data_IF_715524327208
#
_entry.id   IF_715524327208
#
_cell.length_a   1.000
_cell.length_b   1.000
_cell.length_c   1.000
_cell.angle_alpha   90.00
_cell.angle_beta   90.00
_cell.angle_gamma   90.00
#
_symmetry.space_group_name_H-M   'P 1'
#
loop_
_entity.id
_entity.type
_entity.pdbx_description
1 polymer ?
#
# COMPACT_ATOMS: atom_id res chain seq x y z
N UNK A 1 -25.00 -13.86 -0.63
CA UNK A 1 -25.11 -12.70 1.08
C UNK A 1 -24.76 -12.18 0.17
N UNK A 2 -25.00 -10.37 0.17
CA UNK A 2 -23.78 -9.52 -0.65
C UNK A 2 -22.74 -8.45 0.44
N UNK A 3 -21.90 -9.26 0.09
CA UNK A 3 -20.62 -8.44 0.81
C UNK A 3 -20.39 -6.82 1.58
N UNK A 4 -20.90 -6.57 2.21
CA UNK A 4 -20.82 -4.87 2.72
C UNK A 4 -19.56 -4.48 2.30
N UNK A 5 -19.65 -4.00 1.25
CA UNK A 5 -18.72 -3.29 0.40
C UNK A 5 -17.39 -2.39 0.76
N UNK A 6 -18.13 -1.87 1.74
CA UNK A 6 -18.09 -0.24 2.80
C UNK A 6 -17.63 -0.48 3.91
N UNK A 7 -17.34 -2.00 4.46
CA UNK A 7 -16.94 -2.15 6.17
C UNK A 7 -15.35 -1.72 6.21
N UNK A 8 -14.99 -1.30 7.21
CA UNK A 8 -13.44 -1.37 7.32
C UNK A 8 -12.59 -2.49 7.44
N UNK A 9 -11.45 -2.72 6.80
CA UNK A 9 -10.94 -4.28 6.88
C UNK A 9 -9.71 -3.89 8.23
N UNK A 10 -9.59 -5.18 8.39
CA UNK A 10 -8.76 -5.46 9.79
C UNK A 10 -6.58 -5.42 9.07
N UNK A 11 -6.52 -5.67 8.09
CA UNK A 11 -5.43 -5.76 7.29
C UNK A 11 -5.51 -5.53 5.94
N UNK A 12 -4.23 -4.80 5.54
CA UNK A 12 -3.92 -3.85 4.59
C UNK A 12 -3.80 -4.27 3.34
N UNK A 13 -3.12 -6.01 3.09
CA UNK A 13 -3.28 -6.78 2.32
C UNK A 13 -4.12 -8.09 3.09
N UNK A 14 -4.44 -8.67 1.78
CA UNK A 14 -5.09 -10.16 2.02
C UNK A 14 -3.37 -11.50 1.91
N UNK A 15 -3.31 -11.87 3.05
CA UNK A 15 -2.31 -13.30 2.64
C UNK A 15 -2.12 -14.30 1.77
N UNK A 16 -3.30 -14.39 0.75
CA UNK A 16 -3.32 -14.75 -0.23
C UNK A 16 -3.26 -14.46 -1.44
N UNK A 17 -3.38 -12.55 -1.73
CA UNK A 17 -4.47 -12.19 -2.79
C UNK A 17 -2.52 -12.23 -4.03
N UNK A 18 -2.41 -13.08 -4.72
CA UNK A 18 -1.59 -13.40 -5.83
C UNK A 18 -2.05 -12.19 -6.80
N UNK A 19 -1.13 -11.14 -6.57
CA UNK A 19 -1.02 -10.29 -7.63
C UNK A 19 -0.55 -10.59 -9.01
N UNK A 20 -1.62 -10.27 -9.87
CA UNK A 20 -0.72 -11.35 -11.16
C UNK A 20 -1.33 -9.78 -12.38
N UNK A 21 -0.51 -9.40 -13.45
CA UNK A 21 -0.30 -9.11 -14.12
C UNK A 21 -1.73 -9.40 -15.14
N UNK A 22 -2.31 -10.49 -15.49
CA UNK A 22 -3.20 -11.06 -16.08
C UNK A 22 -4.39 -10.72 -15.75
N UNK A 23 -5.28 -9.64 -16.23
CA UNK A 23 -6.77 -9.84 -15.76
C UNK A 23 -7.22 -8.68 -17.06
N UNK A 24 -8.15 -8.50 -16.49
CA UNK A 24 -9.19 -6.98 -17.43
C UNK A 24 -8.15 -5.86 -17.45
N UNK A 25 -7.32 -5.22 -18.86
CA UNK A 25 -7.00 -4.12 -18.92
C UNK A 25 -7.81 -3.26 -18.69
N UNK A 26 -7.36 -1.70 -17.86
CA UNK A 26 -8.18 -0.71 -17.51
C UNK A 26 -7.80 0.22 -18.67
N UNK A 27 -9.22 1.08 -18.96
CA UNK A 27 -9.31 2.48 -20.04
C UNK A 27 -8.20 3.14 -19.56
N UNK A 28 -7.73 3.87 -20.17
CA UNK A 28 -6.29 4.82 -19.76
C UNK A 28 -6.88 6.01 -18.32
N UNK A 29 -8.07 6.38 -18.22
CA UNK A 29 -8.98 7.07 -16.47
C UNK A 29 -8.17 6.24 -15.74
N UNK A 30 -9.14 4.76 -15.70
CA UNK A 30 -8.81 4.26 -14.26
C UNK A 30 -7.83 3.79 -13.89
N UNK A 31 -6.66 3.75 -15.35
CA UNK A 31 -5.29 3.37 -14.86
C UNK A 31 -4.62 4.85 -14.03
N UNK A 32 -4.86 5.95 -14.54
CA UNK A 32 -4.77 7.28 -14.07
C UNK A 32 -5.09 7.52 -12.39
N UNK A 33 -6.54 7.24 -12.38
CA UNK A 33 -6.76 7.19 -11.16
C UNK A 33 -6.28 6.28 -10.11
N UNK A 34 -5.47 5.10 -10.53
CA UNK A 34 -5.05 4.10 -9.86
C UNK A 34 -3.75 4.44 -9.41
N UNK A 35 -2.94 5.07 -10.46
CA UNK A 35 -1.47 5.87 -10.69
C UNK A 35 -1.71 6.94 -9.32
N UNK A 36 -2.63 8.12 -9.59
CA UNK A 36 -2.62 8.73 -8.30
C UNK A 36 -3.21 8.49 -7.00
N UNK A 37 -3.74 7.39 -7.07
CA UNK A 37 -4.35 6.88 -5.38
C UNK A 37 -3.14 6.21 -5.34
N UNK A 38 -1.69 5.48 -6.04
CA UNK A 38 -0.36 4.84 -4.96
C UNK A 38 0.48 6.18 -4.89
N UNK A 39 0.19 7.19 -5.66
CA UNK A 39 1.25 8.02 -5.15
C UNK A 39 0.48 8.58 -4.04
N UNK A 40 -1.00 8.95 -3.41
CA UNK A 40 -0.93 9.33 -2.55
C UNK A 40 -0.84 8.49 -0.83
N UNK A 41 -1.10 7.12 -1.27
CA UNK A 41 -0.75 5.92 -0.49
C UNK A 41 0.76 6.09 -0.08
N UNK A 42 2.03 5.90 -1.41
CA UNK A 42 3.29 5.99 -1.09
C UNK A 42 3.62 7.56 0.32
N UNK A 43 2.87 8.62 -0.34
CA UNK A 43 3.50 9.84 0.51
C UNK A 43 2.84 9.64 1.99
N UNK A 44 1.45 8.75 2.03
CA UNK A 44 1.17 8.20 3.48
C UNK A 44 2.11 7.17 4.05
N UNK A 45 3.13 6.42 3.69
CA UNK A 45 3.38 5.47 4.28
C UNK A 45 4.84 5.65 5.34
N UNK A 46 5.14 7.21 5.09
CA UNK A 46 5.60 8.36 5.96
C UNK A 46 5.56 8.38 7.19
N UNK A 47 4.00 8.45 7.59
CA UNK A 47 3.38 8.59 8.28
C UNK A 47 2.64 7.23 9.26
N UNK A 48 2.15 6.56 8.59
CA UNK A 48 1.87 5.15 8.12
C UNK A 48 2.78 4.18 8.19
N UNK A 49 3.85 3.34 9.05
CA UNK A 49 4.62 2.42 8.27
C UNK A 49 4.46 1.31 8.39
N UNK A 50 2.82 0.75 8.74
CA UNK A 50 2.41 -0.42 9.07
C UNK A 50 1.63 -0.50 7.51
N UNK A 51 1.17 0.51 6.42
CA UNK A 51 1.19 -0.23 4.95
C UNK A 51 1.90 -0.21 4.31
N UNK A 52 3.36 0.42 4.39
CA UNK A 52 4.00 0.71 3.88
C UNK A 52 4.70 -0.65 2.43
N UNK A 53 4.60 -2.08 3.41
CA UNK A 53 4.44 -3.12 2.38
C UNK A 53 3.41 -3.38 0.81
N UNK A 54 2.15 -2.56 1.84
CA UNK A 54 1.32 -3.45 0.66
C UNK A 54 1.06 -2.33 -0.09
N UNK A 55 1.34 -1.32 0.24
CA UNK A 55 1.69 0.07 -0.84
C UNK A 55 2.91 0.03 -2.24
N UNK A 56 4.01 -0.72 -1.40
CA UNK A 56 5.19 -0.43 -2.04
C UNK A 56 4.81 -1.79 -3.03
N UNK A 57 4.48 -2.91 -2.46
CA UNK A 57 3.75 -4.08 -3.45
C UNK A 57 3.18 -3.84 -4.52
N UNK A 58 2.49 -2.80 -4.57
CA UNK A 58 0.77 -2.51 -5.21
C UNK A 58 1.50 -1.42 -6.46
N UNK A 59 2.65 -0.84 -5.91
CA UNK A 59 3.08 0.31 -6.94
C UNK A 59 4.26 -0.15 -7.76
N UNK A 60 4.87 -1.43 -7.96
CA UNK A 60 5.25 -2.39 -8.96
C UNK A 60 4.57 -2.49 -9.98
N UNK A 61 3.01 -2.68 -9.97
CA UNK A 61 2.34 -2.76 -10.71
C UNK A 61 1.04 -1.21 -11.46
N UNK A 62 1.92 -0.67 -10.98
CA UNK A 62 1.83 0.99 -11.89
C UNK A 62 1.40 0.87 -13.68
N UNK A 63 1.59 -0.03 -14.22
CA UNK A 63 1.51 -0.22 -15.53
C UNK A 63 1.95 -1.68 -15.97
N UNK A 64 1.07 -2.07 -16.66
CA UNK A 64 0.09 -1.88 -16.90
C UNK A 64 -0.74 -2.63 -15.26
N UNK A 65 -1.68 -1.81 -14.87
CA UNK A 65 -2.96 -2.29 -13.39
C UNK A 65 -3.72 -3.19 -14.09
N UNK A 66 -4.59 -3.66 -13.01
CA UNK A 66 -5.36 -5.03 -13.74
C UNK A 66 -6.45 -4.47 -12.06
N UNK A 67 -7.88 -4.99 -12.67
CA UNK A 67 -8.63 -4.80 -11.57
C UNK A 67 -8.59 -5.41 -10.22
N UNK A 68 -7.72 -6.25 -10.24
CA UNK A 68 -7.24 -6.79 -9.00
C UNK A 68 -6.64 -5.68 -7.81
N UNK A 69 -5.83 -4.85 -8.78
CA UNK A 69 -4.67 -4.28 -8.23
C UNK A 69 -5.32 -3.00 -7.38
N UNK A 70 -6.50 -2.23 -8.06
CA UNK A 70 -7.49 -1.37 -8.03
C UNK A 70 -8.71 -1.74 -6.70
N UNK A 71 -8.31 -3.18 -6.58
CA UNK A 71 -9.63 -3.59 -5.63
C UNK A 71 -8.75 -4.01 -4.22
N UNK A 72 -7.34 -4.73 -4.03
CA UNK A 72 -6.22 -4.06 -3.57
C UNK A 72 -5.97 -2.44 -2.64
N UNK A 73 -5.69 -1.55 -3.76
CA UNK A 73 -5.56 -0.35 -3.52
C UNK A 73 -7.04 0.26 -2.28
N UNK A 74 -8.00 -0.20 -2.80
CA UNK A 74 -9.39 -0.11 -1.90
C UNK A 74 -9.62 -0.65 -0.73
N UNK A 75 -8.62 -1.82 -0.54
CA UNK A 75 -8.49 -2.49 0.71
C UNK A 75 -8.00 -1.27 1.76
N UNK A 76 -6.37 -1.39 1.36
CA UNK A 76 -5.78 -0.53 1.92
C UNK A 76 -6.46 0.81 2.10
N UNK A 77 -7.60 1.22 2.03
CA UNK A 77 -8.48 2.50 2.07
C UNK A 77 -9.39 2.27 2.62
N UNK A 78 -9.77 0.94 2.75
CA UNK A 78 -10.88 0.63 4.04
C UNK A 78 -10.28 0.24 5.45
N UNK A 79 -9.03 -0.09 4.86
CA UNK A 79 -8.05 -0.26 6.36
C UNK A 79 -7.63 1.54 7.35
N UNK A 80 -7.07 1.88 6.33
CA UNK A 80 -6.89 3.70 6.72
C UNK A 80 -7.96 4.03 7.32
N UNK A 81 -9.64 3.90 6.77
CA UNK A 81 -10.82 4.31 7.48
C UNK A 81 -11.45 4.04 8.60
N UNK A 82 -10.62 2.30 9.01
CA UNK A 82 -10.91 1.60 10.41
C UNK A 82 -10.25 2.28 11.61
N UNK A 83 -8.79 3.22 11.40
CA UNK A 83 -8.03 3.02 12.00
C UNK A 83 -6.94 4.52 12.11
N UNK A 84 -8.15 5.64 12.00
CA UNK A 84 -7.52 7.24 11.79
C UNK A 84 -6.59 7.45 12.66
N UNK A 85 -6.34 7.27 13.65
CA UNK A 85 -5.72 7.79 14.93
C UNK A 85 -4.08 6.72 14.95
N UNK A 86 -4.34 5.56 14.45
CA UNK A 86 -2.97 4.68 14.51
C UNK A 86 -1.90 5.78 13.59
N UNK A 87 -0.73 5.34 13.73
CA UNK A 87 0.56 5.80 13.15
C UNK A 87 2.01 6.34 13.62
N UNK A 88 2.89 7.15 13.32
CA UNK A 88 3.63 8.07 14.38
C UNK A 88 3.61 9.64 14.44
N UNK A 89 3.57 9.71 15.86
CA UNK A 89 3.65 11.12 16.37
C UNK A 89 5.17 11.39 16.78
N UNK A 90 5.28 12.55 15.68
CA UNK A 90 6.30 13.17 16.17
C UNK A 90 6.53 13.95 16.75
N UNK A 91 6.74 13.63 18.54
CA UNK A 91 6.22 14.77 19.57
C UNK A 91 7.81 15.93 19.64
N UNK A 92 7.93 17.01 19.46
CA UNK A 92 9.19 18.03 19.48
C UNK A 92 10.07 17.76 20.82
N UNK A 93 9.48 17.08 21.78
CA UNK A 93 10.59 16.67 23.12
C UNK A 93 11.65 15.41 23.08
N UNK A 94 11.77 15.36 22.13
CA UNK A 94 12.76 14.43 21.47
C UNK A 94 13.92 14.78 20.86
N UNK A 95 15.53 14.51 22.16
CA UNK A 95 16.45 14.87 21.20
C UNK A 95 16.52 14.88 20.11
N UNK A 96 17.13 15.50 19.28
CA UNK A 96 17.32 15.90 17.95
C UNK A 96 18.35 14.48 17.38
N UNK A 97 17.93 13.70 17.24
CA UNK A 97 18.63 12.54 17.18
C UNK A 97 18.22 12.05 15.91
N UNK A 98 18.15 12.22 14.84
CA UNK A 98 17.63 11.30 13.80
C UNK A 98 17.96 9.88 13.90
N UNK A 99 17.14 9.22 13.67
CA UNK A 99 17.14 7.82 13.79
C UNK A 99 16.26 7.04 11.86
N UNK A 100 17.21 6.36 11.53
CA UNK A 100 16.82 5.72 10.01
C UNK A 100 16.82 4.11 10.47
N UNK A 101 15.84 3.74 10.26
CA UNK A 101 15.41 1.65 9.77
C UNK A 101 15.04 1.64 8.45
N UNK A 102 15.58 0.96 8.33
CA UNK A 102 15.57 0.16 6.87
C UNK A 102 15.36 -1.45 6.94
N UNK A 103 14.09 -2.07 5.71
CA UNK A 103 13.98 -3.42 6.18
C UNK A 103 13.98 -3.55 4.47
N UNK A 104 14.11 -4.23 4.30
CA UNK A 104 14.26 -5.71 2.38
C UNK A 104 13.78 -7.04 2.55
N UNK A 105 12.77 -7.11 1.99
CA UNK A 105 11.65 -8.58 1.80
C UNK A 105 12.05 -8.72 0.07
N UNK A 106 12.73 -9.95 0.11
CA UNK A 106 12.86 -10.20 -1.46
C UNK A 106 11.65 -11.38 -2.08
N UNK A 107 11.43 -11.37 -2.95
CA UNK A 107 10.51 -12.12 -3.90
C UNK A 107 9.14 -12.27 -3.04
N UNK A 108 8.64 -11.64 -2.68
CA UNK A 108 7.53 -11.35 -2.11
C UNK A 108 5.93 -11.06 -2.93
N UNK A 109 6.77 -10.60 -4.41
CA UNK A 109 5.68 -10.59 -5.63
C UNK A 109 6.76 -11.51 -6.54
N UNK A 110 5.64 -13.24 -6.91
CA UNK A 110 6.28 -14.16 -7.71
C UNK A 110 6.67 -13.59 -9.09
N UNK A 111 5.66 -12.44 -9.44
CA UNK A 111 5.66 -12.11 -10.73
C UNK A 111 7.03 -11.09 -10.84
N UNK A 112 7.20 -10.33 -10.17
CA UNK A 112 8.07 -8.92 -10.49
C UNK A 112 9.68 -9.27 -10.56
N UNK A 113 9.67 -10.33 -8.79
CA UNK A 113 10.93 -10.65 -8.21
C UNK A 113 11.51 -9.33 -8.18
N UNK A 114 11.11 -8.25 -7.86
CA UNK A 114 11.48 -6.97 -7.29
C UNK A 114 11.71 -6.97 -5.36
N UNK A 115 12.52 -6.59 -5.06
CA UNK A 115 12.72 -6.28 -3.53
C UNK A 115 11.49 -5.27 -3.38
N UNK A 116 11.31 -5.34 -2.35
CA UNK A 116 10.15 -4.28 -1.43
C UNK A 116 10.99 -3.79 -0.64
N UNK A 117 11.52 -2.64 -0.81
CA UNK A 117 12.19 -1.88 0.66
C UNK A 117 11.60 -1.43 0.70
N UNK A 118 11.04 -1.17 2.72
CA UNK A 118 10.62 -0.25 3.48
C UNK A 118 11.90 0.59 4.18
N UNK A 119 11.96 1.85 4.28
CA UNK A 119 12.23 2.59 4.86
C UNK A 119 11.57 3.40 6.00
N UNK A 120 12.02 4.20 7.38
CA UNK A 120 11.28 4.77 8.32
C UNK A 120 12.48 6.09 9.03
N UNK A 121 12.65 7.05 8.83
CA UNK A 121 13.48 8.20 8.97
C UNK A 121 12.83 9.37 10.04
N UNK A 122 13.01 9.19 11.61
CA UNK A 122 12.39 10.12 12.29
C UNK A 122 12.99 10.75 13.09
#
# INVERSE_FOLDING_TARGET
MPENTNAPMPTPMAHSSRLTSQGDLFNDEDASSYRRLIGRLIYLTNTRPDITFSVYNLSQFVFPPTSLHQQAAHRILRYLKGSPGNGILFQRTNTNQLKAYSDSDWATCPESRKFITGYSIY
#
